data_IF_163694871204
#
_entry.id   IF_163694871204
#
_cell.length_a   1.000
_cell.length_b   1.000
_cell.length_c   1.000
_cell.angle_alpha   90.00
_cell.angle_beta   90.00
_cell.angle_gamma   90.00
#
_symmetry.space_group_name_H-M   'P 1'
#
loop_
_entity.id
_entity.type
_entity.pdbx_description
1 polymer ?
#
# COMPACT_ATOMS: atom_id res chain seq x y z
N UNK A 1 -15.77 5.57 2.32
CA UNK A 1 -15.73 5.07 1.08
C UNK A 1 -14.82 5.72 0.34
N UNK A 2 -14.56 4.49 -0.36
CA UNK A 2 -13.19 4.97 -2.04
C UNK A 2 -13.78 5.41 -2.62
N UNK A 3 -13.09 6.27 -3.18
CA UNK A 3 -13.48 7.06 -4.24
C UNK A 3 -11.88 6.54 -5.28
N UNK A 4 -12.57 6.67 -6.75
CA UNK A 4 -11.74 5.97 -8.02
C UNK A 4 -11.65 7.78 -8.61
N UNK A 5 -9.68 7.32 -8.76
CA UNK A 5 -9.33 8.74 -9.09
C UNK A 5 -8.58 8.05 -10.68
N UNK A 6 -8.25 9.32 -11.83
CA UNK A 6 -7.73 8.39 -12.68
C UNK A 6 -6.34 9.51 -12.63
N UNK A 7 -5.02 8.39 -12.78
CA UNK A 7 -3.43 9.00 -12.51
C UNK A 7 -3.17 8.44 -14.18
N UNK A 8 -2.01 9.33 -14.48
CA UNK A 8 -1.43 9.18 -15.85
C UNK A 8 -0.23 8.33 -15.22
N UNK A 9 -0.15 7.27 -15.30
CA UNK A 9 1.63 6.16 -15.13
C UNK A 9 1.82 5.34 -16.32
N UNK A 10 2.22 5.57 -17.17
CA UNK A 10 3.01 6.36 -18.23
C UNK A 10 1.29 6.74 -19.09
N UNK A 11 0.47 5.84 -18.98
CA UNK A 11 -0.91 5.94 -19.32
C UNK A 11 -1.85 5.98 -18.38
N UNK A 12 -3.68 6.28 -18.87
CA UNK A 12 -4.06 6.98 -18.08
C UNK A 12 -4.61 5.54 -17.41
N UNK A 13 -4.86 5.43 -15.91
CA UNK A 13 -5.35 4.22 -15.17
C UNK A 13 -6.19 4.82 -14.15
N UNK A 14 -6.95 4.42 -13.78
CA UNK A 14 -7.84 4.49 -12.94
C UNK A 14 -7.84 3.53 -12.09
N UNK A 15 -7.70 4.31 -10.68
CA UNK A 15 -7.85 3.90 -9.26
C UNK A 15 -8.31 3.98 -7.67
N UNK A 16 -8.55 3.34 -6.81
CA UNK A 16 -9.00 3.56 -5.80
C UNK A 16 -8.31 4.44 -4.67
N UNK A 17 -8.39 5.73 -4.39
CA UNK A 17 -8.00 7.04 -3.37
C UNK A 17 -7.66 5.96 -2.21
N UNK A 18 -8.50 4.98 -1.45
CA UNK A 18 -7.95 4.13 -0.32
C UNK A 18 -6.86 3.64 -0.58
N UNK A 19 -6.97 2.72 -1.86
CA UNK A 19 -5.56 2.18 -2.47
C UNK A 19 -3.83 2.90 -2.68
N UNK A 20 -4.09 4.43 -2.60
CA UNK A 20 -3.41 4.90 -3.49
C UNK A 20 -2.78 5.82 -1.64
N UNK A 21 -3.35 6.01 -0.92
CA UNK A 21 -3.03 6.57 0.62
C UNK A 21 -2.76 5.01 1.14
N UNK A 22 -2.94 4.11 0.97
CA UNK A 22 -2.34 2.80 1.81
C UNK A 22 -1.02 2.26 1.00
N UNK A 23 -1.01 2.51 -0.50
CA UNK A 23 0.60 2.31 -0.78
C UNK A 23 1.48 3.36 -0.57
N UNK A 24 0.86 4.62 0.10
CA UNK A 24 1.88 5.57 -0.17
C UNK A 24 2.36 5.77 1.65
N UNK A 25 1.43 5.42 2.45
CA UNK A 25 1.44 4.87 4.38
C UNK A 25 2.53 3.61 4.00
N UNK A 26 2.53 2.92 3.38
CA UNK A 26 3.60 1.75 3.31
C UNK A 26 4.62 2.18 2.78
N UNK A 27 4.91 2.70 1.71
CA UNK A 27 6.29 3.77 1.24
C UNK A 27 6.91 4.18 2.38
N UNK A 28 6.02 5.35 2.81
CA UNK A 28 6.55 6.42 3.67
C UNK A 28 6.94 5.96 5.24
N UNK A 29 6.47 4.61 5.35
CA UNK A 29 7.33 3.61 6.75
C UNK A 29 8.65 3.03 6.61
N UNK A 30 8.52 2.54 5.56
CA UNK A 30 9.59 1.92 4.21
C UNK A 30 10.93 2.69 4.36
N UNK A 31 10.85 3.91 3.90
CA UNK A 31 11.79 5.34 3.90
C UNK A 31 12.72 4.21 3.23
N UNK A 32 14.02 4.65 3.23
CA UNK A 32 14.81 3.94 2.14
C UNK A 32 14.76 2.73 2.00
N UNK A 33 14.19 1.83 2.76
CA UNK A 33 14.73 0.39 2.84
C UNK A 33 13.83 -0.18 1.85
N UNK A 34 14.87 -1.20 0.84
CA UNK A 34 14.89 -2.01 0.07
C UNK A 34 13.78 -3.32 0.51
N UNK A 35 13.91 -3.42 1.61
CA UNK A 35 13.35 -4.79 1.81
C UNK A 35 11.60 -4.44 2.68
N UNK A 36 11.14 -3.36 2.69
CA UNK A 36 9.75 -3.06 3.08
C UNK A 36 9.60 -2.84 4.52
N UNK A 37 8.25 -2.79 4.62
CA UNK A 37 8.46 -2.62 6.26
C UNK A 37 7.46 -3.99 6.92
N UNK A 38 7.64 -4.36 7.82
CA UNK A 38 6.67 -5.47 8.42
C UNK A 38 6.03 -4.64 9.62
N UNK A 39 4.59 -4.88 9.63
CA UNK A 39 3.58 -4.24 10.06
C UNK A 39 1.86 -4.91 10.11
N UNK A 40 1.20 -4.79 11.15
CA UNK A 40 -0.16 -4.94 11.47
C UNK A 40 -1.17 -4.14 10.44
N UNK A 41 -1.87 -5.09 10.02
CA UNK A 41 -3.53 -4.15 9.25
C UNK A 41 -3.83 -3.18 10.24
N UNK A 42 -3.67 -3.26 11.63
CA UNK A 42 -4.52 -2.57 12.33
C UNK A 42 -3.43 -1.15 13.00
N UNK A 43 -2.30 -1.57 12.66
CA UNK A 43 -1.02 -0.13 12.56
C UNK A 43 -1.21 0.73 11.51
N UNK A 44 -1.57 0.37 10.35
CA UNK A 44 -2.13 1.18 9.24
C UNK A 44 -3.65 1.76 8.93
N UNK A 45 -4.63 0.74 9.72
CA UNK A 45 -5.63 1.56 9.90
C UNK A 45 -5.85 2.38 11.14
N UNK A 46 -5.41 2.41 12.14
CA UNK A 46 -5.47 3.06 13.07
C UNK A 46 -4.26 4.71 12.56
N UNK A 47 -3.66 4.57 11.53
CA UNK A 47 -2.76 5.82 11.35
C UNK A 47 -4.05 6.45 10.12
N UNK A 48 -4.27 5.88 9.41
CA UNK A 48 -5.84 6.12 8.16
C UNK A 48 -6.34 6.71 9.02
N UNK A 49 -7.13 6.07 9.96
CA UNK A 49 -8.44 6.30 10.50
C UNK A 49 -9.37 5.25 9.43
N UNK A 50 -9.46 4.10 9.57
CA UNK A 50 -10.19 3.48 8.60
C UNK A 50 -10.07 2.45 9.03
N UNK A 51 -11.21 1.80 8.57
CA UNK A 51 -11.55 0.20 9.53
C UNK A 51 -10.57 -0.75 8.66
N UNK A 52 -10.24 -1.69 9.68
CA UNK A 52 -9.39 -3.15 8.74
C UNK A 52 -10.01 -3.19 7.87
N UNK A 53 -11.31 -3.93 7.29
CA UNK A 53 -11.75 -4.67 5.82
C UNK A 53 -10.84 -3.41 5.17
N UNK A 54 -11.40 -2.03 5.53
CA UNK A 54 -10.83 -1.33 4.42
C UNK A 54 -9.34 -1.36 3.56
N UNK A 55 -8.76 -1.16 4.73
CA UNK A 55 -6.55 -1.80 4.70
C UNK A 55 -6.77 -2.84 3.92
N UNK A 56 -7.37 -4.52 4.60
CA UNK A 56 -7.12 -5.57 3.75
C UNK A 56 -7.98 -5.16 2.25
N UNK A 57 -8.45 -4.77 1.53
CA UNK A 57 -8.52 -4.58 0.91
C UNK A 57 -7.79 -3.99 -0.17
N UNK A 58 -7.51 -2.68 0.16
CA UNK A 58 -6.74 -2.01 -0.33
C UNK A 58 -5.28 -2.67 -0.61
N UNK A 59 -4.97 -3.43 0.46
CA UNK A 59 -3.41 -4.37 0.06
C UNK A 59 -3.24 -5.14 -0.80
N UNK A 60 -4.65 -5.90 -0.63
CA UNK A 60 -4.96 -6.42 -1.53
C UNK A 60 -5.33 -6.58 -3.03
N UNK A 61 -6.29 -5.04 -3.25
CA UNK A 61 -6.14 -4.34 -5.18
C UNK A 61 -4.51 -3.91 -5.19
N UNK A 62 -4.02 -3.43 -4.38
CA UNK A 62 -2.66 -3.20 -4.49
C UNK A 62 -1.80 -4.27 -4.98
N UNK A 63 -1.94 -5.50 -4.65
CA UNK A 63 -0.83 -6.76 -4.55
C UNK A 63 -1.25 -7.31 -5.95
N UNK A 64 -2.73 -7.06 -5.87
CA UNK A 64 -3.19 -7.88 -7.39
C UNK A 64 -2.75 -7.47 -8.93
N UNK A 65 -2.76 -5.63 -8.42
CA UNK A 65 -2.32 -4.69 -9.41
C UNK A 65 -0.75 -4.79 -9.90
N UNK A 66 0.20 -5.54 -8.92
CA UNK A 66 1.50 -5.48 -8.91
C UNK A 66 2.20 -4.19 -8.42
N UNK A 67 1.62 -3.33 -7.85
CA UNK A 67 2.34 -2.57 -6.60
C UNK A 67 2.74 -2.75 -5.72
N UNK A 68 2.98 -3.81 -5.33
CA UNK A 68 3.01 -4.14 -3.63
C UNK A 68 3.53 -5.40 -3.88
N UNK A 69 4.08 -5.64 -2.90
CA UNK A 69 4.06 -7.61 -2.83
C UNK A 69 3.69 -7.45 -0.94
N UNK A 70 3.89 -8.92 -0.70
CA UNK A 70 3.51 -9.01 0.66
C UNK A 70 3.87 -10.12 0.99
N UNK A 71 4.37 -10.47 2.17
CA UNK A 71 5.16 -11.70 2.21
C UNK A 71 4.66 -11.45 3.69
N UNK A 72 4.30 -13.05 4.02
CA UNK A 72 3.61 -13.52 4.98
C UNK A 72 4.86 -14.08 6.07
N UNK A 73 4.76 -13.44 7.20
CA UNK A 73 6.22 -14.00 8.13
C UNK A 73 5.71 -14.87 9.10
N UNK A 74 6.60 -16.22 9.67
CA UNK A 74 5.96 -17.25 10.14
C UNK A 74 6.87 -17.58 11.44
N UNK A 75 6.59 -17.74 12.86
CA UNK A 75 7.35 -18.25 13.67
C UNK A 75 8.06 -19.63 13.39
N UNK A 76 8.15 -20.12 14.02
CA UNK A 76 9.22 -21.67 13.81
C UNK A 76 8.22 -22.46 14.27
N UNK A 77 7.30 -22.30 15.27
CA UNK A 77 6.31 -22.99 15.94
C UNK A 77 5.05 -22.62 15.06
N UNK A 78 5.09 -21.73 13.82
CA UNK A 78 3.90 -22.34 13.12
C UNK A 78 3.17 -21.05 12.92
N UNK A 79 3.69 -20.30 14.57
CA UNK A 79 2.86 -18.92 14.65
C UNK A 79 2.98 -17.92 13.97
N UNK A 80 1.78 -16.84 12.87
CA UNK A 80 2.24 -15.90 12.28
C UNK A 80 2.58 -14.94 12.83
N UNK A 81 3.93 -14.34 12.28
CA UNK A 81 4.39 -12.80 12.57
C UNK A 81 3.94 -11.88 11.65
N UNK A 82 3.64 -10.31 11.64
CA UNK A 82 3.24 -9.26 10.98
C UNK A 82 3.92 -10.03 9.71
N UNK A 83 2.79 -9.29 8.47
CA UNK A 83 3.71 -9.59 7.01
C UNK A 83 4.40 -8.30 6.84
N UNK A 84 5.23 -8.30 6.00
CA UNK A 84 6.25 -7.52 5.40
C UNK A 84 5.58 -6.96 4.19
N UNK A 85 5.39 -5.87 4.00
CA UNK A 85 5.20 -5.58 2.40
C UNK A 85 5.90 -4.01 2.07
N UNK A 86 6.21 -4.90 0.70
CA UNK A 86 7.61 -3.59 -0.05
C UNK A 86 6.68 -3.23 -0.70
N UNK A 87 6.98 -2.00 -1.79
CA UNK A 87 6.35 -1.53 -2.98
C UNK A 87 7.09 -1.48 -3.81
N UNK A 88 6.22 -2.27 -5.40
CA UNK A 88 7.38 -2.14 -6.20
C UNK A 88 7.74 -0.84 -7.25
N UNK A 89 8.20 -1.55 -7.89
CA UNK A 89 8.75 -0.33 -8.81
C UNK A 89 7.63 0.78 -9.97
N UNK A 90 6.63 0.20 -10.03
CA UNK A 90 5.09 0.09 -10.59
C UNK A 90 4.26 0.94 -8.95
N UNK A 91 4.54 0.44 -8.27
CA UNK A 91 3.65 1.08 -6.80
C UNK A 91 4.69 2.41 -6.86
N UNK A 92 5.91 2.70 -7.13
CA UNK A 92 6.81 3.83 -6.65
C UNK A 92 5.98 4.76 -7.93
N UNK A 93 5.80 4.40 -9.11
CA UNK A 93 5.23 5.54 -9.71
C UNK A 93 4.42 5.89 -10.31
N UNK A 94 3.10 4.70 -9.20
CA UNK A 94 1.62 5.37 -8.66
C UNK A 94 2.19 6.57 -7.96
N UNK A 95 2.85 6.05 -6.91
CA UNK A 95 2.67 7.25 -5.84
C UNK A 95 3.02 8.43 -6.30
N UNK A 96 4.28 8.55 -7.18
CA UNK A 96 4.90 9.66 -7.81
C UNK A 96 3.73 10.23 -8.14
N UNK A 97 2.86 9.40 -9.32
CA UNK A 97 1.84 10.49 -10.13
C UNK A 97 0.16 10.61 -8.91
N UNK A 98 0.63 10.08 -8.42
CA UNK A 98 -0.31 10.63 -7.31
C UNK A 98 -0.04 12.21 -6.34
N UNK A 99 1.46 11.76 -5.86
CA UNK A 99 1.65 13.21 -5.62
C UNK A 99 1.29 14.47 -6.93
N UNK A 100 1.82 14.30 -7.64
CA UNK A 100 1.95 15.48 -8.81
C UNK A 100 0.40 15.90 -9.02
N UNK A 101 -0.73 14.51 -8.86
CA UNK A 101 -1.59 14.78 -8.97
C UNK A 101 -2.93 15.40 -7.65
N UNK A 102 -1.54 15.83 -7.06
CA UNK A 102 -2.37 16.67 -5.46
C UNK A 102 -2.88 15.38 -4.63
N UNK A 103 -2.97 14.23 -4.86
CA UNK A 103 -3.95 13.30 -4.13
C UNK A 103 -3.26 12.84 -2.75
N UNK A 104 -1.98 12.88 -2.86
CA UNK A 104 -0.66 12.87 -1.43
C UNK A 104 0.11 13.96 -1.40
N UNK A 105 1.02 14.25 -0.20
CA UNK A 105 1.52 14.89 -0.13
C UNK A 105 3.54 14.68 -0.26
#
# INVERSE_FOLDING_TARGET
>A
MSRKVTLTVPVDIVVRDRDVHVLALVKKRSGASSHGVSASIRSFADELDVSLDTVRRALASCEEAGYLTVRANRMKNGGQLENTYCVTKSGDGLIEAARRAGLIS
#
